data_IF_790707123461
#
_entry.id   IF_790707123461
#
_cell.length_a   1.000
_cell.length_b   1.000
_cell.length_c   1.000
_cell.angle_alpha   90.00
_cell.angle_beta   90.00
_cell.angle_gamma   90.00
#
_symmetry.space_group_name_H-M   'P 1'
#
loop_
_entity.id
_entity.type
_entity.pdbx_description
1 polymer ?
#
# COMPACT_ATOMS: atom_id res chain seq x y z
N UNK A 1 -6.23 16.99 -2.03
CA UNK A 1 -5.61 15.72 -1.77
C UNK A 1 -4.73 15.95 -0.78
N UNK A 2 -5.21 14.79 0.43
CA UNK A 2 -3.75 14.34 1.49
C UNK A 2 -2.56 13.81 0.71
N UNK A 3 -1.82 14.39 1.15
CA UNK A 3 -0.37 13.82 1.09
C UNK A 3 -0.14 13.04 2.54
N UNK A 4 0.32 11.88 2.04
CA UNK A 4 0.68 10.64 2.92
C UNK A 4 2.37 11.01 2.83
N UNK A 5 2.91 11.19 3.73
CA UNK A 5 4.57 11.12 3.68
C UNK A 5 5.16 9.82 4.59
N UNK A 6 6.63 9.26 4.35
CA UNK A 6 6.85 8.23 4.52
C UNK A 6 8.49 8.13 3.95
N UNK A 7 9.03 7.09 4.88
CA UNK A 7 10.27 7.07 4.41
C UNK A 7 10.62 5.46 3.72
N UNK A 8 11.38 5.39 2.32
CA UNK A 8 11.28 3.76 1.71
C UNK A 8 12.30 3.28 2.45
N UNK A 9 12.17 1.61 2.80
CA UNK A 9 12.56 0.70 3.38
C UNK A 9 12.72 -0.89 2.73
N UNK A 10 13.71 -1.40 3.34
CA UNK A 10 13.71 -2.62 2.46
C UNK A 10 12.72 -3.85 3.03
N UNK A 11 12.67 -4.35 2.33
CA UNK A 11 11.87 -5.51 3.39
C UNK A 11 12.87 -6.73 2.47
N UNK A 12 11.67 -8.68 3.04
CA UNK A 12 12.70 -9.63 2.66
C UNK A 12 12.34 -10.11 1.74
N UNK A 13 12.10 -9.05 0.91
CA UNK A 13 11.75 -9.70 -0.66
C UNK A 13 10.15 -10.55 -1.07
N UNK A 14 9.39 -10.19 -0.12
CA UNK A 14 7.62 -11.06 -0.17
C UNK A 14 7.26 -10.36 -1.14
N UNK A 15 7.30 -9.33 -1.45
CA UNK A 15 6.66 -8.47 -2.68
C UNK A 15 7.08 -9.26 -4.46
N UNK A 16 8.37 -9.85 -4.35
CA UNK A 16 8.73 -10.34 -5.28
C UNK A 16 8.56 -11.72 -5.70
N UNK A 17 7.94 -12.32 -4.37
CA UNK A 17 7.39 -14.09 -4.63
C UNK A 17 6.08 -13.49 -4.37
N UNK A 18 5.47 -12.98 -4.32
CA UNK A 18 3.40 -12.49 -4.46
C UNK A 18 3.18 -12.35 -5.39
N UNK A 19 3.83 -10.63 -6.31
CA UNK A 19 3.39 -9.68 -7.16
C UNK A 19 3.23 -10.64 -8.38
N UNK A 20 4.20 -11.33 -8.98
CA UNK A 20 3.71 -11.99 -10.18
C UNK A 20 2.41 -13.51 -9.58
N UNK A 21 2.82 -14.26 -8.96
CA UNK A 21 1.15 -14.84 -8.78
C UNK A 21 0.17 -14.24 -8.73
N UNK A 22 -0.09 -12.89 -8.40
CA UNK A 22 -1.56 -12.04 -8.55
C UNK A 22 -1.19 -11.46 -9.76
N UNK A 23 -0.27 -11.12 -10.65
CA UNK A 23 -0.32 -9.98 -11.62
C UNK A 23 -1.28 -10.14 -12.84
N UNK A 24 -2.17 -11.42 -12.99
CA UNK A 24 -3.48 -11.34 -13.80
C UNK A 24 -4.35 -10.90 -12.96
N UNK A 25 -4.72 -10.70 -11.76
CA UNK A 25 -5.77 -10.05 -11.16
C UNK A 25 -5.72 -8.66 -10.34
N UNK A 26 -4.68 -8.53 -10.34
CA UNK A 26 -3.46 -6.93 -10.34
C UNK A 26 -3.94 -6.27 -11.79
N UNK A 27 -4.03 -6.62 -12.69
CA UNK A 27 -4.03 -6.21 -14.19
C UNK A 27 -5.66 -6.14 -14.74
N UNK A 28 -6.57 -6.89 -14.25
CA UNK A 28 -7.70 -6.98 -14.37
C UNK A 28 -8.59 -6.09 -13.35
N UNK A 29 -8.16 -5.41 -12.28
CA UNK A 29 -8.29 -4.70 -11.58
C UNK A 29 -7.85 -2.97 -12.09
N UNK A 30 -6.36 -3.49 -12.14
CA UNK A 30 -5.35 -2.08 -12.47
C UNK A 30 -5.08 -1.42 -13.78
N UNK A 31 -5.70 -1.99 -14.85
CA UNK A 31 -5.43 -1.98 -16.31
C UNK A 31 -3.87 -1.82 -16.56
N UNK A 32 -2.97 -2.54 -15.59
CA UNK A 32 -1.50 -2.74 -15.90
C UNK A 32 -1.12 -3.70 -15.35
N UNK A 33 0.11 -4.04 -16.10
CA UNK A 33 1.23 -5.34 -15.49
C UNK A 33 2.27 -4.34 -14.29
N UNK A 34 2.18 -4.98 -13.32
CA UNK A 34 2.49 -4.41 -11.91
C UNK A 34 4.15 -5.46 -12.11
N UNK A 35 5.29 -4.22 -11.36
CA UNK A 35 6.43 -4.31 -11.14
C UNK A 35 6.83 -5.80 -10.43
N UNK A 36 7.37 -6.95 -10.82
CA UNK A 36 7.38 -8.29 -9.83
C UNK A 36 8.31 -7.62 -8.53
N UNK A 37 7.41 -7.00 -7.94
CA UNK A 37 7.98 -6.12 -6.63
C UNK A 37 6.88 -5.04 -5.89
N UNK A 38 7.45 -4.54 -4.67
CA UNK A 38 7.18 -3.57 -4.02
C UNK A 38 7.64 -2.62 -3.44
N UNK A 39 7.32 -1.55 -3.28
CA UNK A 39 8.30 -0.04 -3.13
C UNK A 39 7.53 -0.23 -1.63
N UNK A 40 8.22 -0.31 -0.26
CA UNK A 40 8.58 -0.51 1.03
C UNK A 40 8.30 0.95 1.56
N UNK A 41 6.98 1.76 2.02
CA UNK A 41 7.28 2.97 2.75
C UNK A 41 6.91 2.97 4.11
N UNK A 42 7.94 3.02 5.20
CA UNK A 42 7.34 3.24 6.05
C UNK A 42 6.68 4.82 6.50
N UNK A 43 5.68 4.70 6.96
CA UNK A 43 4.68 5.79 7.22
C UNK A 43 5.82 6.76 8.75
N UNK A 44 5.57 7.69 8.75
CA UNK A 44 5.99 8.41 10.37
C UNK A 44 4.72 8.28 10.51
N UNK A 45 4.87 8.45 12.27
CA UNK A 45 3.95 8.45 13.64
C UNK A 45 2.33 9.42 13.09
N UNK A 46 2.83 10.51 12.67
CA UNK A 46 1.69 11.59 12.77
C UNK A 46 0.90 10.96 11.48
N UNK A 47 1.38 10.30 10.38
CA UNK A 47 0.59 10.13 9.00
C UNK A 47 0.07 9.12 9.60
N UNK A 48 0.63 7.88 10.11
CA UNK A 48 0.16 6.98 10.40
C UNK A 48 -0.84 6.62 11.40
N UNK A 49 -1.24 7.93 12.58
CA UNK A 49 -2.53 8.19 13.44
C UNK A 49 -3.04 8.77 12.57
N UNK A 50 -3.16 9.73 11.39
CA UNK A 50 -4.06 10.66 11.09
C UNK A 50 -4.96 9.58 9.54
N UNK A 51 -3.86 8.56 9.23
CA UNK A 51 -4.36 7.39 8.65
C UNK A 51 -5.60 6.65 9.11
N UNK A 52 -5.12 6.41 10.66
CA UNK A 52 -5.88 5.23 11.62
C UNK A 52 -7.53 6.15 11.65
N UNK A 53 -6.88 7.60 12.38
CA UNK A 53 -8.42 7.95 12.62
C UNK A 53 -9.20 8.12 11.37
N UNK A 54 -9.12 8.37 10.12
CA UNK A 54 -9.84 8.37 8.89
C UNK A 54 -10.60 6.80 9.06
N UNK A 55 -9.86 5.92 8.92
CA UNK A 55 -10.15 4.40 8.99
C UNK A 55 -11.17 4.10 9.96
N UNK A 56 -11.49 4.46 10.79
CA UNK A 56 -12.29 4.54 12.14
C UNK A 56 -13.52 5.29 11.40
N UNK A 57 -13.03 6.62 10.91
CA UNK A 57 -14.43 7.26 11.07
C UNK A 57 -15.46 6.93 9.62
N UNK A 58 -15.00 6.25 9.08
CA UNK A 58 -15.63 5.46 7.49
C UNK A 58 -15.97 4.39 8.12
N UNK A 59 -15.84 3.60 8.68
CA UNK A 59 -16.16 2.20 9.22
C UNK A 59 -17.54 2.35 10.53
N UNK A 60 -17.60 3.94 10.92
CA UNK A 60 -18.59 3.98 11.89
C UNK A 60 -19.84 4.55 11.01
N UNK A 61 -20.11 5.25 9.54
CA UNK A 61 -20.73 5.46 8.87
C UNK A 61 -21.51 4.98 7.72
N UNK A 62 -21.23 3.35 8.36
CA UNK A 62 -21.91 1.99 7.41
C UNK A 62 -22.89 1.19 8.29
#
# INVERSE_FOLDING_TARGET
>A
MNKITGTIVNGIGKGAWFVPQYKEKIRSVLGFTPFPGTLNILLDKKNYIAYKKNKKNQKNSS
#
